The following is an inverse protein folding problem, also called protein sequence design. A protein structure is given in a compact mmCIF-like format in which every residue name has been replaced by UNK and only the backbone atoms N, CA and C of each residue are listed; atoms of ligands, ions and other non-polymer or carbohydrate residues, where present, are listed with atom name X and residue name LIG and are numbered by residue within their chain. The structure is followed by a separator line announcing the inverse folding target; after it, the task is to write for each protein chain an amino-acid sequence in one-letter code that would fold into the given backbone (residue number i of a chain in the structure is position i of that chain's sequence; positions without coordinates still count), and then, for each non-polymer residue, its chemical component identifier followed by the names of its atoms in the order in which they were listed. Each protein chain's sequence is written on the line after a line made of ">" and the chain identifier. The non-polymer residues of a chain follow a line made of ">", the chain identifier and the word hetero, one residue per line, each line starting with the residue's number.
data_IF_447262963894
#
_entry.id   IF_447262963894
#
_cell.length_a   1.000
_cell.length_b   1.000
_cell.length_c   1.000
_cell.angle_alpha   90.00
_cell.angle_beta   90.00
_cell.angle_gamma   90.00
#
_symmetry.space_group_name_H-M   'P 1'
#
loop_
_entity.id
_entity.type
_entity.pdbx_description
1 polymer ?
#
# COMPACT_ATOMS: atom_id res chain seq x y z
N UNK A 1 24.02 -18.19 -9.96
CA UNK A 1 23.06 -18.09 -10.54
C UNK A 1 22.21 -17.23 -11.81
N UNK A 2 22.86 -16.49 -12.82
CA UNK A 2 22.45 -15.81 -13.73
C UNK A 2 21.03 -16.47 -14.12
N UNK A 3 20.12 -15.66 -13.83
CA UNK A 3 18.56 -15.44 -14.57
C UNK A 3 19.10 -14.77 -15.96
N UNK A 4 17.76 -15.52 -17.12
CA UNK A 4 18.10 -15.00 -18.47
C UNK A 4 17.79 -14.05 -18.30
N UNK A 5 17.77 -12.93 -19.75
CA UNK A 5 17.20 -11.76 -19.90
C UNK A 5 16.22 -11.94 -20.00
N UNK A 6 15.29 -12.85 -20.74
CA UNK A 6 14.03 -13.15 -21.37
C UNK A 6 12.98 -13.26 -19.83
N UNK A 7 13.78 -13.81 -19.13
CA UNK A 7 12.82 -13.91 -17.32
C UNK A 7 12.99 -12.46 -16.89
N UNK A 8 14.10 -11.85 -16.79
CA UNK A 8 13.94 -10.62 -16.52
C UNK A 8 13.32 -9.64 -17.12
N UNK A 9 12.80 -9.66 -18.86
CA UNK A 9 11.75 -8.47 -19.22
C UNK A 9 10.41 -9.20 -18.59
N UNK A 10 9.95 -10.82 -18.46
CA UNK A 10 8.90 -11.06 -17.82
C UNK A 10 8.54 -10.57 -16.78
N UNK A 11 9.37 -10.92 -15.55
CA UNK A 11 9.08 -10.40 -14.56
C UNK A 11 9.40 -8.93 -14.47
N UNK A 12 10.03 -7.90 -14.80
CA UNK A 12 9.57 -6.53 -15.43
C UNK A 12 8.40 -6.05 -15.51
N UNK A 13 7.58 -6.50 -16.95
CA UNK A 13 6.97 -6.63 -17.49
C UNK A 13 5.68 -6.78 -16.72
N UNK A 14 5.76 -8.11 -15.87
CA UNK A 14 4.38 -8.52 -14.97
C UNK A 14 4.43 -7.50 -13.97
N UNK A 15 5.41 -6.92 -13.23
CA UNK A 15 5.43 -5.81 -12.24
C UNK A 15 5.03 -4.62 -12.58
N UNK A 16 5.01 -3.88 -13.83
CA UNK A 16 5.09 -2.51 -14.40
C UNK A 16 3.53 -2.83 -14.62
N UNK A 17 2.69 -4.61 -15.32
CA UNK A 17 1.65 -4.54 -15.22
C UNK A 17 0.59 -4.28 -13.90
N UNK A 18 1.02 -4.99 -12.97
CA UNK A 18 0.54 -4.71 -11.80
C UNK A 18 0.33 -3.53 -10.83
N UNK A 19 1.55 -2.57 -10.74
CA UNK A 19 1.88 -1.14 -10.73
C UNK A 19 1.05 -0.48 -11.66
N UNK A 20 0.44 -0.78 -13.07
CA UNK A 20 -0.58 0.10 -13.65
C UNK A 20 -1.96 -0.12 -12.99
N UNK A 21 -2.38 -1.39 -12.93
CA UNK A 21 -3.64 -1.67 -12.56
C UNK A 21 -4.00 -1.06 -10.83
N UNK A 22 -2.73 -1.20 -10.34
CA UNK A 22 -2.99 -0.94 -8.48
C UNK A 22 -2.66 0.69 -8.30
N UNK A 23 -1.55 1.33 -9.39
CA UNK A 23 -1.37 2.20 -9.04
C UNK A 23 -2.39 3.94 -10.50
N UNK A 24 -2.90 3.20 -11.38
CA UNK A 24 -3.91 4.01 -12.36
C UNK A 24 -3.09 4.32 -13.10
N UNK A 25 -2.07 4.53 -13.31
CA UNK A 25 -1.08 5.35 -13.64
C UNK A 25 0.43 4.00 -14.33
N UNK A 26 1.13 4.99 -15.63
CA UNK A 26 2.84 4.22 -16.04
C UNK A 26 3.55 5.55 -16.01
N UNK A 27 4.30 5.69 -14.81
CA UNK A 27 5.52 6.75 -14.82
C UNK A 27 6.47 6.76 -15.21
N UNK A 28 7.10 7.32 -15.43
CA UNK A 28 9.06 6.72 -15.64
C UNK A 28 9.94 6.16 -14.52
N UNK A 29 9.57 7.16 -13.40
CA UNK A 29 10.46 6.22 -12.02
C UNK A 29 9.75 5.14 -11.49
N UNK A 30 8.93 4.88 -11.68
CA UNK A 30 8.29 2.91 -11.63
C UNK A 30 9.03 2.24 -12.03
N UNK A 31 10.16 2.33 -13.54
CA UNK A 31 10.75 1.59 -13.88
C UNK A 31 11.95 1.31 -13.05
N UNK A 32 12.20 2.22 -11.88
CA UNK A 32 13.31 2.12 -11.67
C UNK A 32 12.90 1.79 -9.33
N UNK A 33 12.05 1.40 -9.25
CA UNK A 33 11.44 0.71 -7.87
C UNK A 33 12.40 0.76 -7.01
N UNK A 34 13.64 0.89 -6.73
CA UNK A 34 14.20 1.15 -5.86
C UNK A 34 14.83 2.51 -5.71
N UNK A 35 14.45 3.71 -6.78
CA UNK A 35 14.60 4.66 -6.47
C UNK A 35 13.76 5.67 -5.07
N UNK A 36 14.41 6.84 -4.49
CA UNK A 36 13.60 7.26 -3.38
C UNK A 36 12.80 8.26 -4.38
N UNK A 37 12.48 8.74 -5.63
CA UNK A 37 11.82 9.33 -6.23
C UNK A 37 10.56 8.81 -6.30
N UNK A 38 10.65 7.30 -6.60
CA UNK A 38 9.88 6.06 -7.62
C UNK A 38 8.55 5.98 -5.74
N UNK A 39 9.67 5.56 -4.46
CA UNK A 39 8.83 5.44 -3.30
C UNK A 39 7.99 6.66 -2.73
N UNK A 40 8.49 7.51 -2.69
CA UNK A 40 8.02 8.71 -2.63
C UNK A 40 6.67 9.22 -3.73
N UNK A 41 6.94 8.72 -4.77
CA UNK A 41 5.74 8.97 -5.79
C UNK A 41 4.85 8.00 -5.81
N UNK A 42 4.61 6.86 -5.57
CA UNK A 42 4.23 5.44 -5.00
C UNK A 42 3.24 6.00 -3.71
N UNK A 43 4.00 6.32 -2.62
CA UNK A 43 3.28 6.79 -1.04
C UNK A 43 2.37 8.26 -1.60
N UNK A 44 3.00 9.01 -2.34
CA UNK A 44 1.68 10.02 -2.76
C UNK A 44 0.44 9.75 -3.54
N UNK A 45 0.37 8.39 -4.71
CA UNK A 45 -0.58 8.22 -4.78
C UNK A 45 -1.11 7.09 -4.19
N UNK A 46 -1.23 6.17 -3.01
CA UNK A 46 -1.22 5.72 -1.84
C UNK A 46 -1.88 6.65 -1.17
N UNK A 47 -1.38 7.88 -0.52
CA UNK A 47 -2.25 9.00 0.05
C UNK A 47 -3.17 9.80 -0.59
N UNK A 48 -3.23 9.66 -2.08
CA UNK A 48 -4.19 10.50 -2.52
C UNK A 48 -5.54 8.77 -2.60
N UNK A 49 -5.34 8.22 -2.94
CA UNK A 49 -6.38 7.70 -2.58
C UNK A 49 -7.09 6.68 -1.51
N UNK A 50 -5.90 6.91 -0.26
CA UNK A 50 -6.77 6.55 0.56
C UNK A 50 -7.69 7.78 1.25
N UNK A 51 -6.91 9.02 0.71
CA UNK A 51 -7.96 10.02 0.75
C UNK A 51 -9.66 10.20 0.40
N UNK A 52 -9.24 9.72 -0.79
CA UNK A 52 -10.87 9.29 -1.86
C UNK A 52 -11.44 8.42 -1.13
N UNK A 53 -10.61 6.96 -0.84
CA UNK A 53 -11.59 6.18 -0.20
C UNK A 53 -12.73 6.43 1.27
N UNK A 54 -11.84 7.04 2.11
CA UNK A 54 -12.07 7.44 2.91
C UNK A 54 -13.04 8.93 2.84
N UNK A 55 -13.37 9.67 2.10
CA UNK A 55 -13.91 10.30 1.48
C UNK A 55 -15.67 10.00 1.94
N UNK A 56 -16.31 10.79 2.77
CA UNK A 56 -17.68 10.88 2.65
C UNK A 56 -18.40 11.09 1.30
N UNK A 57 -17.91 11.81 0.35
CA UNK A 57 -18.26 11.73 -1.42
C UNK A 57 -18.15 10.91 -2.03
N UNK A 58 -18.85 10.12 -2.33
CA UNK A 58 -18.50 8.79 -3.94
C UNK A 58 -17.71 9.63 -4.32
N UNK A 59 -16.64 9.57 -4.62
CA UNK A 59 -15.45 9.43 -5.90
C UNK A 59 -15.17 8.50 -6.75
N UNK A 60 -14.94 8.49 -8.02
CA UNK A 60 -14.36 7.40 -8.65
C UNK A 60 -12.98 7.08 -8.35
N UNK A 61 -12.48 5.87 -7.90
CA UNK A 61 -11.36 5.76 -7.64
C UNK A 61 -10.35 5.95 -8.54
N UNK A 62 -8.72 6.35 -8.74
CA UNK A 62 -8.09 6.42 -9.69
C UNK A 62 -7.14 5.34 -9.71
N UNK A 63 -6.87 4.80 -8.62
CA UNK A 63 -6.21 3.51 -8.61
C UNK A 63 -6.83 2.42 -7.01
N UNK A 64 -6.15 1.79 -6.95
CA UNK A 64 -6.64 0.32 -5.54
C UNK A 64 -5.51 0.28 -4.81
N UNK A 65 -4.14 0.98 -4.98
CA UNK A 65 -3.46 0.96 -4.14
C UNK A 65 -3.90 2.22 -3.15
N UNK A 66 -3.62 1.60 -1.66
CA UNK A 66 -3.66 2.86 -0.74
C UNK A 66 -3.11 2.56 0.12
N UNK A 67 -2.62 3.73 1.18
CA UNK A 67 -1.49 3.68 1.95
C UNK A 67 -1.97 2.65 3.51
N UNK A 68 -1.79 1.97 3.78
CA UNK A 68 -2.23 0.82 5.51
C UNK A 68 -2.27 1.89 6.40
N UNK A 69 -3.31 2.25 7.06
CA UNK A 69 -3.65 3.45 7.95
C UNK A 69 -2.75 3.69 9.46
N UNK A 70 -1.49 3.15 9.10
CA UNK A 70 -0.81 3.45 9.89
C UNK A 70 0.36 4.09 10.37
N UNK A 71 1.18 4.82 11.46
CA UNK A 71 1.95 5.86 11.22
C UNK A 71 2.91 4.73 12.09
N UNK A 72 4.32 5.03 11.76
CA UNK A 72 5.83 4.91 12.37
C UNK A 72 6.07 6.01 12.70
N UNK A 73 6.45 5.81 14.06
CA UNK A 73 7.10 7.37 15.67
C UNK A 73 8.28 7.07 14.31
N UNK A 74 9.46 7.94 14.97
CA UNK A 74 10.93 8.18 14.57
C UNK A 74 11.34 6.81 15.71
N UNK A 75 10.83 6.18 16.57
CA UNK A 75 11.25 4.77 17.57
C UNK A 75 11.17 4.06 17.09
N UNK A 76 10.52 3.85 15.67
CA UNK A 76 9.79 2.55 14.84
C UNK A 76 8.61 2.07 15.63
N UNK A 77 8.12 2.88 16.99
CA UNK A 77 6.70 2.20 17.68
C UNK A 77 5.66 2.74 15.83
N UNK A 78 4.76 1.36 15.94
CA UNK A 78 3.74 1.63 14.85
C UNK A 78 2.05 1.86 15.82
N UNK A 79 1.41 3.03 15.11
CA UNK A 79 0.25 3.71 15.87
C UNK A 79 -0.59 3.45 14.85
N UNK A 80 -1.80 4.20 14.95
CA UNK A 80 -2.77 4.16 14.09
C UNK A 80 -2.63 5.72 12.97
N UNK A 81 -2.94 6.02 12.42
CA UNK A 81 -2.52 7.30 11.62
C UNK A 81 -4.35 7.45 12.12
N UNK A 82 -3.99 9.21 12.99
CA UNK A 82 -5.01 9.78 13.89
C UNK A 82 -6.14 10.30 12.82
N UNK A 83 -7.40 9.57 13.72
CA UNK A 83 -8.40 10.03 13.31
C UNK A 83 -9.25 8.98 12.33
N UNK A 84 -7.92 7.05 11.99
CA UNK A 84 -8.21 6.64 11.50
C UNK A 84 -7.87 5.19 12.17
N UNK A 85 -8.73 4.85 13.94
CA UNK A 85 -8.32 4.13 14.49
C UNK A 85 -8.81 2.59 14.41
N UNK A 86 -9.96 2.75 13.15
CA UNK A 86 -11.08 1.95 12.85
C UNK A 86 -10.91 1.96 11.20
N UNK A 87 -11.40 0.56 10.83
CA UNK A 87 -11.23 0.63 9.03
C UNK A 87 -13.07 1.49 9.42
N UNK A 88 -12.83 2.21 7.79
CA UNK A 88 -14.24 2.45 7.61
C UNK A 88 -15.18 1.45 7.31
N UNK A 89 -16.43 1.85 7.90
CA UNK A 89 -18.03 1.25 7.65
C UNK A 89 -18.24 -0.35 8.44
N UNK A 90 -17.39 -1.01 8.74
CA UNK A 90 -17.22 -1.54 9.38
C UNK A 90 -16.35 -1.82 10.50
N UNK A 91 -15.98 -0.41 10.95
CA UNK A 91 -15.02 -1.13 12.03
C UNK A 91 -13.88 -1.69 12.31
N UNK A 92 -13.64 -2.14 13.48
CA UNK A 92 -12.60 -2.62 13.73
C UNK A 92 -10.90 -2.17 13.89
N UNK A 93 -10.31 -2.08 15.08
CA UNK A 93 -9.33 -1.74 15.23
C UNK A 93 -7.85 -1.98 14.31
N UNK A 94 -7.35 -0.87 13.48
CA UNK A 94 -6.64 -1.05 12.39
C UNK A 94 -5.21 -1.82 12.93
N UNK A 95 -4.58 -1.41 14.47
CA UNK A 95 -3.88 -2.47 15.04
C UNK A 95 -4.16 -3.98 15.41
N UNK A 96 -5.22 -4.00 14.85
CA UNK A 96 -5.91 -5.55 15.83
C UNK A 96 -6.19 -5.51 17.33
N UNK A 97 -6.34 -6.38 18.42
CA UNK A 97 -6.53 -6.77 19.86
C UNK A 97 -5.81 -8.02 19.90
N UNK A 98 -5.11 -8.58 20.85
CA UNK A 98 -4.52 -9.39 21.74
C UNK A 98 -6.34 -9.92 21.89
N UNK A 99 -6.28 -11.18 21.28
CA UNK A 99 -7.67 -12.03 21.46
C UNK A 99 -6.83 -13.27 22.83
N UNK A 100 -8.07 -13.59 23.32
CA UNK A 100 -7.79 -15.23 24.16
C UNK A 100 -7.27 -16.11 23.43
N UNK A 101 -7.15 -16.38 21.97
CA UNK A 101 -7.24 -17.38 21.41
C UNK A 101 -5.41 -17.92 21.12
N UNK A 102 -5.38 -18.97 21.24
CA UNK A 102 -3.80 -19.32 21.26
C UNK A 102 -3.02 -18.85 20.05
N UNK A 103 -1.80 -18.61 19.92
CA UNK A 103 -0.97 -18.39 18.67
C UNK A 103 -0.96 -19.01 17.99
N UNK A 104 -1.13 -20.80 18.43
CA UNK A 104 -1.01 -21.67 17.63
C UNK A 104 -2.51 -21.69 16.78
N UNK A 105 -3.23 -21.18 16.34
CA UNK A 105 -4.14 -20.59 15.34
C UNK A 105 -4.41 -19.56 15.05
N UNK A 106 -3.31 -18.63 15.23
CA UNK A 106 -3.18 -17.33 14.47
C UNK A 106 -2.24 -16.82 13.89
N UNK A 107 -1.17 -17.53 14.28
CA UNK A 107 -0.03 -16.99 13.63
C UNK A 107 0.39 -18.27 12.52
#
# INVERSE_FOLDING_TARGET
>A
MTISPAVDLQVYGYRMSLWAEHLGTVEECFRQPESEECVQRVNQVADDNWATYVSPQMEDMKGHLMRYPVKVEQDGRVGPLPGQESFPDVGGKVLGTHSSLPNALTT
#
